data_IF_978833899744
#
_entry.id   IF_978833899744
#
_cell.length_a   1.000
_cell.length_b   1.000
_cell.length_c   1.000
_cell.angle_alpha   90.00
_cell.angle_beta   90.00
_cell.angle_gamma   90.00
#
_symmetry.space_group_name_H-M   'P 1'
#
loop_
_entity.id
_entity.type
_entity.pdbx_description
1 polymer ?
#
# COMPACT_ATOMS: atom_id res chain seq x y z
N UNK A 1 -15.26 -20.43 -17.98
CA UNK A 1 -15.42 -21.60 -17.35
C UNK A 1 -16.55 -21.43 -15.95
N UNK A 2 -17.56 -22.07 -16.17
CA UNK A 2 -18.62 -22.04 -14.91
C UNK A 2 -17.75 -22.48 -13.45
N UNK A 3 -17.79 -22.17 -12.62
CA UNK A 3 -17.09 -22.79 -11.11
C UNK A 3 -18.82 -23.98 -10.86
N UNK A 4 -17.88 -25.03 -10.87
CA UNK A 4 -19.26 -25.80 -10.35
C UNK A 4 -19.41 -25.69 -8.40
N UNK A 5 -20.96 -25.32 -7.95
CA UNK A 5 -21.43 -25.22 -6.73
C UNK A 5 -21.31 -26.46 -6.00
N UNK A 6 -20.27 -27.50 -6.40
CA UNK A 6 -20.57 -28.19 -5.11
C UNK A 6 -20.03 -28.53 -4.09
N UNK A 7 -19.03 -27.22 -3.78
CA UNK A 7 -18.38 -27.07 -2.39
C UNK A 7 -18.65 -25.75 -2.05
N UNK A 8 -19.05 -25.46 -0.90
CA UNK A 8 -18.93 -23.80 -0.50
C UNK A 8 -17.09 -23.51 -0.62
N UNK A 9 -17.31 -22.11 -1.29
CA UNK A 9 -16.55 -21.40 -1.73
C UNK A 9 -16.51 -20.09 -0.41
N UNK A 10 -14.93 -20.00 0.24
CA UNK A 10 -14.55 -19.44 1.32
C UNK A 10 -13.22 -18.09 0.88
N UNK A 11 -14.00 -17.17 0.46
CA UNK A 11 -12.56 -16.32 -0.28
C UNK A 11 -12.21 -15.05 0.35
N UNK A 12 -10.35 -16.52 0.65
CA UNK A 12 -9.73 -15.39 1.91
C UNK A 12 -9.46 -13.92 0.59
N UNK A 13 -9.45 -12.74 1.93
CA UNK A 13 -8.51 -11.80 1.24
C UNK A 13 -9.05 -11.06 0.10
N UNK A 14 -9.86 -10.25 0.05
CA UNK A 14 -10.84 -9.64 -1.18
C UNK A 14 -10.21 -8.97 -1.80
N UNK A 15 -10.21 -9.14 -3.21
CA UNK A 15 -9.95 -8.47 -4.23
C UNK A 15 -10.13 -6.90 -4.00
N UNK A 16 -9.68 -5.91 -4.31
CA UNK A 16 -10.24 -4.83 -4.08
C UNK A 16 -11.34 -4.05 -5.27
N UNK A 17 -12.32 -4.56 -5.13
CA UNK A 17 -13.46 -4.98 -6.22
C UNK A 17 -14.20 -3.23 -5.66
N UNK A 18 -14.14 -2.92 -4.45
CA UNK A 18 -14.92 -1.76 -4.20
C UNK A 18 -13.93 -0.41 -4.88
N UNK A 19 -12.79 -0.81 -5.67
CA UNK A 19 -12.47 0.38 -5.47
C UNK A 19 -12.47 0.80 -7.27
N UNK A 20 -12.47 -0.56 -8.00
CA UNK A 20 -12.65 -0.50 -9.22
C UNK A 20 -13.00 -1.93 -10.16
N UNK A 21 -13.63 -2.58 -9.61
CA UNK A 21 -14.15 -3.66 -10.38
C UNK A 21 -15.71 -4.29 -9.91
N UNK A 22 -16.23 -3.11 -9.81
CA UNK A 22 -17.79 -3.84 -9.45
C UNK A 22 -18.48 -4.63 -10.38
N UNK A 23 -18.11 -5.22 -11.81
CA UNK A 23 -18.68 -6.47 -12.16
C UNK A 23 -18.02 -7.56 -11.63
N UNK A 24 -17.34 -7.73 -10.62
CA UNK A 24 -16.79 -8.74 -10.05
C UNK A 24 -17.76 -9.61 -9.20
N UNK A 25 -18.36 -8.38 -8.55
CA UNK A 25 -19.85 -8.52 -7.49
C UNK A 25 -20.54 -9.88 -7.69
N UNK A 26 -20.92 -9.53 -9.42
CA UNK A 26 -22.15 -10.43 -9.41
C UNK A 26 -21.29 -12.14 -9.37
N UNK A 27 -20.38 -12.12 -9.81
CA UNK A 27 -19.49 -13.52 -9.93
C UNK A 27 -18.91 -13.83 -8.53
N UNK A 28 -19.05 -12.56 -7.23
CA UNK A 28 -18.36 -12.68 -6.06
C UNK A 28 -19.84 -13.55 -5.58
N UNK A 29 -21.03 -12.37 -6.00
CA UNK A 29 -22.45 -13.35 -5.47
C UNK A 29 -22.80 -14.77 -5.75
N UNK A 30 -22.75 -15.21 -6.91
CA UNK A 30 -22.88 -16.44 -7.50
C UNK A 30 -22.31 -17.41 -6.91
N UNK A 31 -21.29 -17.00 -6.49
CA UNK A 31 -19.96 -18.42 -6.58
C UNK A 31 -19.35 -18.48 -4.58
N UNK A 32 -19.21 -16.98 -4.01
CA UNK A 32 -18.37 -17.22 -3.18
C UNK A 32 -19.70 -16.97 -1.90
N UNK A 33 -19.95 -18.28 -0.36
CA UNK A 33 -20.44 -18.75 0.06
C UNK A 33 -20.17 -17.35 1.31
N UNK A 34 -18.98 -17.02 1.95
CA UNK A 34 -18.71 -15.78 2.71
C UNK A 34 -17.30 -15.23 2.05
N UNK A 35 -16.98 -13.74 2.38
CA UNK A 35 -16.02 -13.69 1.99
C UNK A 35 -15.52 -13.11 3.20
N UNK A 36 -14.11 -13.82 3.23
CA UNK A 36 -12.93 -13.09 4.24
C UNK A 36 -12.24 -12.14 4.04
N UNK A 37 -12.24 -11.11 4.92
CA UNK A 37 -11.87 -9.46 4.49
C UNK A 37 -10.83 -9.47 5.37
N UNK A 38 -9.73 -8.06 5.38
CA UNK A 38 -8.79 -7.60 6.05
C UNK A 38 -8.89 -5.96 6.25
N UNK A 39 -9.93 -5.42 6.14
CA UNK A 39 -10.23 -3.85 5.94
C UNK A 39 -11.74 -3.99 6.43
N UNK A 40 -11.76 -3.35 7.51
CA UNK A 40 -12.93 -2.82 8.56
C UNK A 40 -14.37 -2.43 7.03
N UNK A 41 -13.78 -1.66 6.58
CA UNK A 41 -14.97 -1.06 5.69
C UNK A 41 -15.63 -1.89 4.66
N UNK A 42 -14.70 -3.02 4.34
CA UNK A 42 -15.30 -4.16 3.66
C UNK A 42 -16.12 -5.26 4.04
N UNK A 43 -16.40 -5.16 5.13
CA UNK A 43 -17.79 -5.55 5.64
C UNK A 43 -18.75 -5.34 5.11
N UNK A 44 -19.29 -4.13 5.71
CA UNK A 44 -20.46 -2.69 5.43
C UNK A 44 -20.46 -3.15 3.96
N UNK A 45 -19.48 -2.77 3.18
CA UNK A 45 -19.56 -2.44 1.41
C UNK A 45 -19.98 -3.92 0.90
N UNK A 46 -19.88 -5.11 1.32
CA UNK A 46 -20.16 -6.34 0.84
C UNK A 46 -21.88 -6.60 1.24
N UNK A 47 -21.82 -6.34 2.40
CA UNK A 47 -23.47 -6.02 3.25
C UNK A 47 -24.42 -5.49 1.95
N UNK A 48 -23.45 -4.58 1.34
CA UNK A 48 -24.77 -3.37 0.60
C UNK A 48 -24.77 -3.74 -0.58
N UNK A 49 -24.30 -5.10 -1.03
CA UNK A 49 -23.96 -5.89 -1.91
C UNK A 49 -24.88 -7.17 -1.87
N UNK A 50 -25.25 -7.73 -1.36
CA UNK A 50 -26.11 -8.60 -0.54
C UNK A 50 -25.34 -10.01 -0.66
N UNK A 51 -23.45 -9.54 0.12
CA UNK A 51 -22.95 -10.70 0.38
C UNK A 51 -22.37 -10.69 1.73
N UNK A 52 -22.33 -12.08 1.95
CA UNK A 52 -22.13 -12.40 3.71
C UNK A 52 -20.65 -12.30 3.65
N UNK A 53 -20.17 -11.35 4.27
CA UNK A 53 -18.63 -10.80 4.83
C UNK A 53 -18.20 -10.72 6.01
N UNK A 54 -17.00 -11.02 6.07
CA UNK A 54 -16.59 -11.50 7.55
C UNK A 54 -15.20 -10.83 7.86
N UNK A 55 -14.79 -9.79 8.56
CA UNK A 55 -13.71 -9.31 9.15
C UNK A 55 -12.51 -9.96 10.22
N UNK A 56 -11.46 -10.93 10.32
CA UNK A 56 -10.92 -11.22 10.97
C UNK A 56 -9.77 -10.55 11.82
N UNK A 57 -9.79 -8.98 11.22
CA UNK A 57 -8.68 -8.60 11.19
C UNK A 57 -7.58 -8.27 10.16
N UNK A 58 -5.80 -8.00 10.24
CA UNK A 58 -4.76 -7.87 9.12
C UNK A 58 -3.87 -8.75 9.33
N UNK A 59 -3.76 -9.83 8.32
CA UNK A 59 -2.46 -10.48 8.56
C UNK A 59 -1.11 -9.68 8.99
N UNK A 60 -0.82 -9.09 8.09
CA UNK A 60 0.32 -8.22 8.07
C UNK A 60 0.22 -7.53 10.11
N UNK A 61 -0.60 -7.66 10.77
CA UNK A 61 -0.16 -7.66 12.28
C UNK A 61 0.89 -8.14 12.85
N UNK A 62 0.47 -9.88 12.37
CA UNK A 62 1.19 -10.74 12.75
C UNK A 62 2.76 -10.91 12.04
N UNK A 63 2.80 -10.36 11.13
CA UNK A 63 4.32 -10.30 10.08
C UNK A 63 5.14 -9.80 10.44
N UNK A 64 4.32 -8.68 10.30
CA UNK A 64 5.39 -7.20 10.52
C UNK A 64 6.10 -7.39 12.05
N UNK A 65 7.57 -7.49 11.97
CA UNK A 65 7.96 -7.57 13.32
C UNK A 65 7.41 -6.16 14.68
N UNK A 66 7.66 -6.30 15.89
CA UNK A 66 6.74 -5.50 16.70
C UNK A 66 7.84 -4.56 17.27
N UNK A 67 9.12 -4.88 16.62
CA UNK A 67 10.26 -4.16 17.37
C UNK A 67 10.24 -2.81 16.89
N UNK A 68 10.98 -1.71 17.57
CA UNK A 68 11.11 -0.59 16.37
C UNK A 68 12.40 -0.69 15.75
N UNK A 69 12.80 -0.31 14.46
CA UNK A 69 13.57 0.12 14.14
C UNK A 69 14.50 1.27 14.49
N UNK A 70 15.89 1.12 14.08
CA UNK A 70 16.32 2.72 14.66
C UNK A 70 16.25 3.42 13.18
N UNK A 71 16.03 4.58 13.60
CA UNK A 71 15.76 5.53 12.00
C UNK A 71 17.14 5.99 11.37
N UNK A 72 17.38 5.61 10.06
CA UNK A 72 18.45 5.64 9.38
C UNK A 72 18.80 7.33 8.55
N UNK A 73 19.21 8.21 8.15
CA UNK A 73 18.99 9.19 7.64
C UNK A 73 18.93 8.61 6.12
N UNK A 74 17.81 7.84 5.71
CA UNK A 74 17.66 7.24 4.30
C UNK A 74 16.56 7.44 3.48
N UNK A 75 16.28 7.84 2.49
CA UNK A 75 15.09 7.71 2.30
C UNK A 75 15.11 6.68 1.12
N UNK A 76 13.84 6.18 1.14
CA UNK A 76 14.14 4.86 -0.08
C UNK A 76 12.75 4.72 -0.97
N UNK A 77 12.88 4.01 -2.14
CA UNK A 77 12.11 4.75 -3.08
C UNK A 77 11.59 2.71 -3.40
N UNK A 78 10.10 2.85 -3.17
CA UNK A 78 9.33 1.60 -3.53
C UNK A 78 8.37 1.56 -5.03
N UNK A 79 9.16 1.55 -6.26
CA UNK A 79 8.37 1.89 -7.36
C UNK A 79 7.44 1.15 -7.49
N UNK A 80 6.92 0.22 -7.00
CA UNK A 80 5.79 -0.96 -7.25
C UNK A 80 6.14 -2.26 -7.30
N UNK A 81 5.11 -3.39 -7.50
CA UNK A 81 5.37 -4.55 -7.49
C UNK A 81 5.36 -5.37 -8.86
N UNK A 82 5.14 -4.50 -10.02
CA UNK A 82 5.19 -5.24 -10.96
C UNK A 82 6.45 -4.12 -12.01
N UNK A 83 6.77 -4.74 -13.13
CA UNK A 83 7.56 -4.12 -14.22
C UNK A 83 7.07 -3.25 -14.51
N UNK A 84 5.95 -3.15 -14.86
CA UNK A 84 4.68 -1.70 -15.53
C UNK A 84 4.73 -0.63 -14.59
N UNK A 85 4.62 -0.71 -13.50
CA UNK A 85 4.61 0.29 -12.12
C UNK A 85 6.05 0.42 -12.16
N UNK A 86 6.90 0.13 -12.42
CA UNK A 86 8.50 0.32 -12.49
C UNK A 86 8.68 1.48 -13.34
N UNK A 87 8.57 0.99 -14.88
CA UNK A 87 8.58 1.43 -15.35
C UNK A 87 7.84 3.05 -15.55
N UNK A 88 6.86 2.93 -14.91
CA UNK A 88 6.31 4.17 -14.94
C UNK A 88 6.93 5.28 -13.25
N UNK A 89 6.84 4.36 -12.61
CA UNK A 89 7.21 5.25 -11.14
C UNK A 89 8.61 6.03 -10.94
N UNK A 90 9.00 4.87 -11.34
CA UNK A 90 11.12 4.78 -10.91
C UNK A 90 11.98 6.19 -11.47
N UNK A 91 11.28 5.96 -12.60
CA UNK A 91 12.10 7.23 -13.46
C UNK A 91 11.63 9.08 -12.55
N UNK A 92 10.57 8.88 -12.46
CA UNK A 92 10.15 10.33 -11.73
C UNK A 92 10.57 10.25 -10.19
N UNK A 93 10.58 9.23 -9.82
CA UNK A 93 11.44 9.30 -8.02
C UNK A 93 13.27 9.28 -8.22
N UNK A 94 13.26 8.21 -9.03
CA UNK A 94 15.04 9.19 -9.36
C UNK A 94 15.41 10.81 -9.72
N UNK A 95 14.21 11.10 -10.51
CA UNK A 95 14.31 12.39 -10.77
C UNK A 95 14.17 13.58 -9.57
N UNK A 96 13.64 12.81 -8.38
CA UNK A 96 13.30 13.52 -7.10
C UNK A 96 14.38 13.57 -6.16
N UNK A 97 15.30 12.42 -6.67
CA UNK A 97 16.62 12.13 -5.83
C UNK A 97 17.31 13.58 -5.67
N UNK A 98 18.22 14.37 -6.93
CA UNK A 98 19.02 15.35 -6.81
C UNK A 98 18.61 16.36 -6.43
N UNK A 99 17.02 16.58 -6.30
CA UNK A 99 16.04 17.60 -6.05
C UNK A 99 16.35 17.83 -4.49
N UNK A 100 16.01 16.52 -3.83
CA UNK A 100 16.09 15.90 -2.14
C UNK A 100 17.69 16.70 -1.82
N UNK A 101 18.18 16.00 -2.28
CA UNK A 101 19.60 16.18 -2.06
C UNK A 101 20.31 17.45 -2.24
N UNK A 102 20.03 18.15 -2.73
CA UNK A 102 20.04 19.81 -2.80
C UNK A 102 19.98 20.59 -1.69
N UNK A 103 18.84 19.85 -0.97
CA UNK A 103 18.20 20.64 0.54
C UNK A 103 18.21 19.62 1.78
N UNK A 104 18.92 18.18 1.97
CA UNK A 104 18.97 17.78 2.54
C UNK A 104 20.36 16.47 2.24
N UNK A 105 21.49 17.24 2.39
CA UNK A 105 22.62 16.20 1.69
C UNK A 105 23.18 15.55 3.06
N UNK A 106 22.51 15.66 4.09
CA UNK A 106 22.68 14.53 5.01
C UNK A 106 22.28 13.07 5.14
N UNK A 107 21.26 13.36 3.71
CA UNK A 107 20.37 11.60 3.49
C UNK A 107 20.62 10.94 2.36
N UNK A 108 21.04 9.57 2.63
CA UNK A 108 21.08 9.02 1.77
C UNK A 108 20.36 8.28 0.95
N UNK A 109 20.08 7.51 -0.02
CA UNK A 109 19.20 6.95 -0.78
C UNK A 109 18.99 5.57 -1.64
N UNK A 110 18.06 4.78 -1.14
CA UNK A 110 17.95 3.27 -1.78
C UNK A 110 16.48 2.94 -2.67
N UNK A 111 16.48 2.28 -3.74
CA UNK A 111 15.24 1.61 -3.75
C UNK A 111 15.14 0.15 -3.09
N UNK A 112 14.32 0.48 -2.62
CA UNK A 112 13.59 -1.28 -2.58
C UNK A 112 12.69 -2.07 -3.21
N UNK A 113 13.47 -3.47 -3.50
CA UNK A 113 12.70 -4.38 -4.71
C UNK A 113 11.95 -4.95 -3.89
N UNK A 114 10.87 -5.64 -4.79
CA UNK A 114 10.66 -6.44 -4.34
C UNK A 114 10.86 -7.67 -4.84
N UNK A 115 10.57 -9.22 -3.80
CA UNK A 115 11.68 -10.12 -4.74
C UNK A 115 10.89 -10.75 -5.87
N UNK A 116 9.82 -10.67 -6.30
CA UNK A 116 9.50 -11.35 -7.58
C UNK A 116 10.42 -10.21 -8.79
N UNK A 117 10.58 -9.16 -8.84
CA UNK A 117 11.53 -8.63 -9.90
C UNK A 117 13.06 -9.01 -10.18
N UNK A 118 13.90 -8.97 -10.62
CA UNK A 118 14.86 -9.43 -10.68
C UNK A 118 15.73 -7.99 -10.81
N UNK A 119 17.13 -8.41 -10.09
CA UNK A 119 17.69 -6.83 -9.83
C UNK A 119 18.13 -6.45 -11.15
N UNK A 120 18.22 -6.95 -12.27
CA UNK A 120 19.14 -6.75 -13.13
C UNK A 120 17.92 -6.34 -14.31
N UNK A 121 16.41 -5.96 -13.37
CA UNK A 121 15.29 -5.40 -14.78
C UNK A 121 15.42 -3.60 -14.04
N UNK A 122 16.25 -3.65 -12.56
CA UNK A 122 16.25 -1.99 -12.33
C UNK A 122 17.82 -1.51 -13.08
N UNK A 123 18.40 -2.49 -13.40
CA UNK A 123 19.36 -1.74 -14.24
C UNK A 123 19.54 -1.31 -15.72
N UNK A 124 17.91 -0.81 -16.09
CA UNK A 124 18.13 -0.30 -17.32
C UNK A 124 17.40 1.23 -16.93
N UNK A 125 17.55 1.15 -15.75
CA UNK A 125 17.37 2.71 -14.94
C UNK A 125 18.18 3.33 -14.78
N UNK A 126 19.75 2.79 -14.85
CA UNK A 126 20.90 3.15 -14.65
C UNK A 126 20.65 3.95 -13.00
N UNK A 127 20.32 3.65 -11.82
CA UNK A 127 19.69 4.16 -10.76
C UNK A 127 21.06 4.55 -10.07
N UNK A 128 21.47 5.88 -10.05
CA UNK A 128 22.49 6.59 -9.05
C UNK A 128 22.46 6.28 -7.11
N UNK A 129 21.73 5.24 -7.19
CA UNK A 129 21.46 4.87 -5.80
C UNK A 129 21.26 3.20 -5.73
N UNK A 130 21.69 2.57 -4.16
CA UNK A 130 21.94 1.40 -4.76
C UNK A 130 20.07 0.84 -4.69
N UNK A 131 20.56 -0.60 -5.02
CA UNK A 131 18.62 -1.16 -4.99
C UNK A 131 18.95 -2.70 -4.44
N UNK A 132 18.15 -2.32 -3.17
CA UNK A 132 18.35 -3.61 -2.13
C UNK A 132 16.87 -4.58 -2.21
N UNK A 133 17.07 -5.56 -1.40
CA UNK A 133 15.38 -6.71 -1.56
C UNK A 133 14.93 -5.75 -0.34
N UNK A 134 13.49 -6.30 -0.40
CA UNK A 134 12.36 -5.93 0.68
C UNK A 134 12.76 -6.53 1.69
N UNK A 135 12.71 -5.46 2.52
CA UNK A 135 12.74 -6.09 4.22
C UNK A 135 11.97 -5.05 5.38
N UNK A 136 11.35 -5.38 5.93
CA UNK A 136 10.84 -4.83 7.09
C UNK A 136 11.79 -3.74 7.57
N UNK A 137 13.16 -4.39 7.77
CA UNK A 137 14.28 -3.44 8.50
C UNK A 137 14.55 -2.40 7.39
N UNK A 138 14.77 -2.69 6.23
CA UNK A 138 14.62 -1.93 5.37
C UNK A 138 13.91 -0.87 5.04
N UNK A 139 12.36 -1.22 5.03
CA UNK A 139 11.45 0.04 5.54
C UNK A 139 11.61 0.74 6.64
N UNK A 140 11.82 -0.14 7.86
CA UNK A 140 11.79 0.49 9.09
C UNK A 140 12.78 1.64 9.71
N UNK A 141 14.25 1.17 9.22
CA UNK A 141 14.92 1.90 9.22
C UNK A 141 14.98 3.31 8.26
N UNK A 142 14.07 3.96 7.28
CA UNK A 142 13.76 4.96 6.62
C UNK A 142 13.48 5.88 7.01
N UNK A 143 13.45 6.60 6.85
CA UNK A 143 13.20 8.37 7.39
C UNK A 143 12.38 8.77 6.55
N UNK A 144 12.29 8.41 5.26
CA UNK A 144 11.12 9.01 4.63
C UNK A 144 10.96 8.13 3.56
N UNK A 145 9.87 7.64 2.99
CA UNK A 145 9.03 6.64 1.64
C UNK A 145 8.90 7.57 0.62
N UNK A 146 9.29 7.42 -0.50
CA UNK A 146 8.41 7.71 -1.88
C UNK A 146 8.00 6.42 -2.26
N UNK A 147 6.82 6.22 -2.39
CA UNK A 147 6.05 4.56 -2.84
C UNK A 147 5.43 4.56 -3.75
N UNK A 148 4.98 3.46 -4.77
CA UNK A 148 3.31 3.25 -5.43
C UNK A 148 2.53 3.15 -4.80
N UNK A 149 1.17 3.57 -5.18
CA UNK A 149 0.02 3.45 -4.29
C UNK A 149 0.20 1.41 -4.36
N UNK A 150 -0.38 0.55 -3.37
CA UNK A 150 -0.33 -0.60 -3.29
C UNK A 150 -0.47 -1.10 -1.59
N UNK A 151 0.11 -2.43 -1.56
CA UNK A 151 -0.04 -2.84 -0.02
C UNK A 151 1.03 -2.42 0.75
N UNK A 152 2.39 -2.58 0.21
CA UNK A 152 3.17 -1.53 1.00
C UNK A 152 3.40 -0.13 1.10
N UNK A 153 2.17 0.63 0.94
CA UNK A 153 1.60 1.89 1.93
C UNK A 153 0.91 1.17 3.29
N UNK A 154 0.34 0.19 3.63
CA UNK A 154 -0.13 -0.50 4.76
C UNK A 154 1.09 -1.14 5.88
N UNK A 155 2.39 -1.75 5.00
CA UNK A 155 3.60 -2.07 5.83
C UNK A 155 4.10 -0.73 6.40
N UNK A 156 4.22 0.08 5.38
CA UNK A 156 5.47 1.47 5.89
C UNK A 156 4.56 2.18 7.24
N UNK A 157 2.93 2.25 6.80
CA UNK A 157 2.48 2.53 7.82
C UNK A 157 2.32 2.06 9.42
N UNK A 158 2.32 0.66 9.19
CA UNK A 158 2.52 -0.06 10.56
C UNK A 158 4.06 -0.38 11.20
N UNK A 159 5.26 0.63 10.30
CA UNK A 159 6.39 0.25 10.41
C UNK A 159 6.63 2.32 10.77
N UNK A 160 5.59 2.86 10.73
CA UNK A 160 5.42 4.18 11.70
C UNK A 160 6.68 5.27 10.61
N UNK A 161 6.52 4.39 9.30
CA UNK A 161 7.91 5.55 8.67
C UNK A 161 6.64 6.55 7.68
N UNK A 162 7.27 7.76 7.67
CA UNK A 162 6.66 9.21 7.03
C UNK A 162 6.76 8.57 5.60
N UNK A 163 5.58 9.09 4.23
CA UNK A 163 5.99 8.82 3.23
C UNK A 163 5.33 9.68 2.14
N UNK A 164 4.93 9.63 1.15
CA UNK A 164 4.61 10.04 -0.23
C UNK A 164 3.80 8.86 -1.39
N UNK A 165 3.04 8.86 -1.67
CA UNK A 165 2.59 8.21 -2.63
C UNK A 165 2.29 8.77 -3.71
N UNK A 166 2.86 7.99 -5.19
CA UNK A 166 2.86 8.44 -6.70
C UNK A 166 2.16 7.28 -6.89
N UNK A 167 1.45 7.84 -8.21
CA UNK A 167 0.56 6.67 -8.77
C UNK A 167 0.51 7.19 -10.99
N UNK A 168 0.74 6.27 -11.41
CA UNK A 168 1.18 6.82 -12.80
C UNK A 168 0.63 5.54 -13.64
N UNK A 169 -0.64 5.51 -14.08
CA UNK A 169 -1.13 4.25 -15.15
C UNK A 169 -1.02 4.66 -16.93
N UNK A 170 -1.58 3.97 -17.66
CA UNK A 170 -1.61 4.33 -18.89
C UNK A 170 -3.04 5.45 -19.19
N UNK A 171 -2.98 6.58 -20.02
CA UNK A 171 -3.86 6.91 -19.91
C UNK A 171 -5.41 6.57 -20.33
N UNK A 172 -5.13 5.02 -20.81
CA UNK A 172 -7.19 4.89 -21.02
C UNK A 172 -7.35 4.41 -19.75
N UNK A 173 -6.49 3.68 -19.30
CA UNK A 173 -6.66 2.93 -17.80
C UNK A 173 -7.36 4.59 -16.74
N UNK A 174 -6.29 5.19 -16.81
CA UNK A 174 -6.42 6.06 -16.49
C UNK A 174 -8.28 7.12 -16.19
N UNK A 175 -8.09 7.14 -17.64
CA UNK A 175 -10.05 7.50 -18.13
C UNK A 175 -10.98 6.44 -17.23
N UNK A 176 -10.10 5.13 -17.64
CA UNK A 176 -11.68 4.43 -16.99
C UNK A 176 -11.38 4.35 -15.23
N UNK A 177 -10.47 4.46 -14.80
CA UNK A 177 -10.21 4.56 -12.96
C UNK A 177 -11.17 5.63 -12.99
N UNK A 178 -10.90 6.74 -13.10
CA UNK A 178 -10.73 8.08 -13.07
C UNK A 178 -12.47 8.36 -12.82
N UNK A 179 -13.40 7.46 -13.85
CA UNK A 179 -14.79 7.60 -14.23
C UNK A 179 -15.77 6.13 -12.65
N UNK A 180 -14.68 5.76 -12.18
CA UNK A 180 -14.81 4.42 -11.58
C UNK A 180 -14.52 4.14 -9.88
N UNK A 181 -13.52 5.47 -9.48
CA UNK A 181 -13.37 5.46 -8.30
C UNK A 181 -14.02 6.60 -7.67
N UNK A 182 -15.18 5.75 -6.71
CA UNK A 182 -16.02 6.72 -5.55
C UNK A 182 -15.23 7.65 -4.47
N UNK A 183 -14.56 7.22 -4.14
CA UNK A 183 -13.31 7.80 -3.17
C UNK A 183 -12.66 8.51 -3.49
N UNK A 184 -12.26 9.63 -2.22
CA UNK A 184 -11.31 10.47 -2.14
C UNK A 184 -9.94 10.98 -2.42
N UNK A 185 -10.20 8.88 -2.14
CA UNK A 185 -8.55 8.60 -1.60
C UNK A 185 -8.35 7.32 -2.88
N UNK A 186 -7.03 7.56 -2.91
CA UNK A 186 -6.41 5.82 -3.54
C UNK A 186 -5.48 5.40 -3.17
N UNK A 187 -4.32 6.31 -2.17
CA UNK A 187 -3.89 5.28 -1.12
C UNK A 187 -4.74 4.51 0.18
N UNK A 188 -4.58 3.37 0.34
CA UNK A 188 -5.26 2.35 1.38
C UNK A 188 -4.87 3.17 3.22
N UNK A 189 -3.77 4.06 3.10
CA UNK A 189 -3.58 4.76 4.09
C UNK A 189 -4.73 5.62 4.42
N UNK A 190 -4.92 6.27 3.73
CA UNK A 190 -6.18 7.60 3.72
C UNK A 190 -7.76 6.74 3.43
N UNK A 191 -7.28 5.84 2.73
CA UNK A 191 -9.08 5.45 3.10
C UNK A 191 -9.26 4.54 4.55
N UNK A 192 -8.48 3.97 4.97
CA UNK A 192 -8.84 3.45 6.12
C UNK A 192 -9.00 4.83 6.87
N UNK A 193 -8.28 5.70 7.17
CA UNK A 193 -8.01 6.56 7.90
C UNK A 193 -9.56 7.56 7.87
N UNK A 194 -10.31 7.64 6.26
CA UNK A 194 -11.21 8.32 6.15
C UNK A 194 -10.96 10.05 6.08
N UNK A 195 -9.37 10.49 5.83
CA UNK A 195 -8.65 11.35 5.65
C UNK A 195 -7.71 11.88 5.52
N UNK A 196 -6.87 12.65 4.81
CA UNK A 196 -5.56 12.84 3.93
C UNK A 196 -4.94 12.65 5.45
N UNK A 197 -3.82 11.60 5.88
CA UNK A 197 -2.70 11.83 6.31
C UNK A 197 -1.04 11.95 5.72
N UNK A 198 -1.33 11.14 4.33
CA UNK A 198 -0.42 11.59 3.48
C UNK A 198 -0.80 11.56 1.92
N UNK A 199 -0.09 12.91 1.38
CA UNK A 199 0.21 13.17 0.05
C UNK A 199 -0.43 11.95 -0.86
N UNK A 200 -1.09 12.11 -1.86
CA UNK A 200 -0.86 11.69 -2.61
C UNK A 200 -1.47 12.41 -4.00
N UNK A 201 -0.04 12.21 -5.29
CA UNK A 201 0.40 12.40 -6.49
C UNK A 201 -0.32 11.29 -7.28
N UNK A 202 -0.79 11.95 -8.60
CA UNK A 202 -1.32 11.34 -9.73
C UNK A 202 -1.68 11.30 -10.62
N UNK A 203 -0.85 10.67 -11.73
CA UNK A 203 -0.85 10.99 -13.45
C UNK A 203 0.41 12.24 -13.32
N UNK A 204 -0.31 13.74 -13.66
CA UNK A 204 0.02 14.63 -14.10
C UNK A 204 0.40 15.47 -12.36
N UNK A 205 -0.27 15.13 -11.76
CA UNK A 205 0.46 15.76 -10.22
C UNK A 205 1.50 14.72 -9.65
N UNK A 206 2.06 13.62 -10.08
CA UNK A 206 3.04 13.03 -9.91
C UNK A 206 4.11 13.31 -10.28
N UNK A 207 4.89 14.36 -10.19
CA UNK A 207 5.96 15.33 -10.66
C UNK A 207 7.10 15.08 -9.57
N UNK A 208 8.61 15.12 -10.08
CA UNK A 208 9.65 14.64 -9.68
C UNK A 208 9.72 15.99 -8.08
N UNK A 209 9.36 17.27 -8.32
CA UNK A 209 9.33 18.66 -7.93
C UNK A 209 8.16 18.49 -6.60
N UNK A 210 7.01 17.94 -6.81
CA UNK A 210 6.21 17.57 -6.00
C UNK A 210 6.48 16.47 -4.96
N UNK A 211 7.25 15.32 -5.50
CA UNK A 211 7.67 14.38 -4.33
C UNK A 211 8.84 14.91 -3.56
N UNK A 212 9.55 16.15 -4.44
CA UNK A 212 11.08 16.41 -3.69
C UNK A 212 10.15 17.14 -2.40
N UNK A 213 9.58 18.16 -2.44
CA UNK A 213 9.05 18.75 -2.12
C UNK A 213 7.93 18.46 -0.89
N UNK A 214 7.31 17.19 -1.08
CA UNK A 214 6.87 16.44 0.28
C UNK A 214 7.40 15.91 1.28
N UNK A 215 9.09 15.23 0.63
CA UNK A 215 9.79 15.12 1.08
C UNK A 215 10.51 15.72 2.27
N UNK A 216 10.83 17.04 1.54
CA UNK A 216 11.75 17.78 2.39
C UNK A 216 10.88 18.34 3.08
N UNK A 217 9.81 18.81 2.94
CA UNK A 217 8.89 19.57 3.82
C UNK A 217 8.42 18.91 5.47
N UNK A 218 8.58 17.28 4.68
CA UNK A 218 8.06 16.63 5.80
C UNK A 218 9.18 16.20 6.80
N UNK A 219 10.57 16.10 6.47
CA UNK A 219 11.79 16.01 7.03
C UNK A 219 12.72 17.22 7.44
N UNK A 220 12.37 18.53 7.04
CA UNK A 220 12.72 19.47 7.41
C UNK A 220 11.95 20.09 8.98
N UNK A 221 10.37 19.78 9.05
CA UNK A 221 10.00 20.28 10.11
C UNK A 221 9.55 18.90 11.06
N UNK A 222 10.47 19.04 12.34
CA UNK A 222 9.92 18.08 13.21
C UNK A 222 8.86 17.83 13.76
N UNK A 223 7.39 19.25 13.66
CA UNK A 223 5.83 19.03 14.19
C UNK A 223 5.51 18.22 12.74
N UNK A 224 5.68 18.75 11.90
CA UNK A 224 4.96 17.97 10.51
C UNK A 224 5.38 16.26 10.82
N UNK A 225 6.37 16.03 10.91
CA UNK A 225 7.21 14.68 11.31
C UNK A 225 6.42 13.49 12.21
N UNK A 226 6.15 14.33 13.31
CA UNK A 226 5.88 13.76 14.73
C UNK A 226 4.52 13.96 14.01
N UNK A 227 3.41 14.52 13.90
CA UNK A 227 2.30 14.58 13.38
C UNK A 227 2.00 13.88 11.77
N UNK A 228 2.66 12.95 11.55
CA UNK A 228 2.15 12.37 10.55
C UNK A 228 2.57 10.80 11.04
N UNK A 229 3.96 11.03 11.89
CA UNK A 229 4.21 9.86 12.28
C UNK A 229 3.15 9.13 13.37
N UNK A 230 2.69 10.26 14.44
CA UNK A 230 1.31 9.94 15.14
C UNK A 230 0.08 9.29 14.41
N UNK A 231 -0.22 10.03 13.22
CA UNK A 231 -1.52 9.57 12.37
C UNK A 231 -1.38 7.96 11.94
N UNK A 232 0.18 7.52 11.69
CA UNK A 232 -0.17 6.32 11.38
C UNK A 232 0.04 5.36 12.66
N UNK A 233 0.84 5.86 13.55
CA UNK A 233 0.70 4.91 14.71
C UNK A 233 -0.92 4.39 15.05
N UNK A 234 -1.85 5.85 14.89
CA UNK A 234 -3.13 5.94 15.51
C UNK A 234 -3.46 4.42 14.09
N UNK A 235 -3.13 4.83 13.12
CA UNK A 235 -4.16 3.70 11.86
C UNK A 235 -3.59 2.49 12.29
N UNK A 236 -2.32 1.73 13.40
CA UNK A 236 -2.58 0.71 13.62
C UNK A 236 -3.88 -0.18 14.10
N UNK A 237 -4.11 0.60 14.86
CA UNK A 237 -5.56 0.21 15.70
C UNK A 237 -7.06 0.26 15.12
N UNK A 238 -7.01 1.06 13.97
CA UNK A 238 -8.01 1.04 12.62
C UNK A 238 -7.68 -0.21 11.86
N UNK A 239 -6.49 -0.21 11.62
CA UNK A 239 -6.22 -2.12 11.09
C UNK A 239 -6.51 -3.16 12.11
N UNK A 240 -6.70 -3.39 13.21
CA UNK A 240 -7.50 -4.40 14.17
C UNK A 240 -6.66 -4.83 14.78
N UNK A 241 -6.54 -5.95 14.85
CA UNK A 241 -6.02 -6.94 16.27
C UNK A 241 -5.28 -7.92 15.74
N UNK A 242 -4.12 -8.23 15.85
CA UNK A 242 -3.22 -9.64 15.49
C UNK A 242 -4.24 -10.60 15.86
N UNK A 243 -3.68 -11.90 15.23
CA UNK A 243 -4.25 -13.31 15.54
C UNK A 243 -5.80 -13.39 14.25
N UNK A 244 -5.54 -13.09 13.25
CA UNK A 244 -6.53 -12.58 12.37
C UNK A 244 -6.38 -14.22 11.39
N UNK A 245 -5.22 -14.87 11.24
CA UNK A 245 -5.01 -16.47 10.81
C UNK A 245 -5.43 -17.20 11.56
N UNK A 246 -5.43 -17.14 12.96
CA UNK A 246 -6.07 -18.34 13.66
C UNK A 246 -7.46 -17.95 14.14
N UNK A 247 -7.73 -16.59 13.95
CA UNK A 247 -9.61 -16.43 13.57
C UNK A 247 -10.21 -17.53 12.49
N UNK A 248 -8.92 -16.63 11.33
CA UNK A 248 -10.03 -17.50 9.82
C UNK A 248 -9.36 -18.81 9.95
N UNK A 249 -8.43 -19.18 10.77
CA UNK A 249 -9.06 -21.02 11.00
C UNK A 249 -9.62 -21.63 11.66
N UNK A 250 -9.56 -21.02 12.85
CA UNK A 250 -11.13 -21.39 14.01
C UNK A 250 -12.47 -21.45 12.74
N UNK A 251 -12.38 -20.37 12.41
CA UNK A 251 -13.98 -20.19 11.47
C UNK A 251 -13.94 -20.98 10.51
N UNK A 252 -13.21 -21.52 10.11
CA UNK A 252 -13.03 -22.76 9.14
C UNK A 252 -13.39 -23.93 9.17
N UNK A 253 -12.89 -24.10 10.58
CA UNK A 253 -13.06 -25.36 11.40
C UNK A 253 -14.61 -25.70 11.62
N UNK A 254 -14.54 -24.46 12.40
CA UNK A 254 -16.10 -24.40 12.73
C UNK A 254 -17.43 -24.39 11.81
N UNK A 255 -17.14 -24.52 10.19
CA UNK A 255 -17.49 -24.50 9.36
C UNK A 255 -17.85 -26.39 8.52
N UNK A 256 -16.69 -26.54 9.24
CA UNK A 256 -16.69 -28.09 8.63
C UNK A 256 -17.13 -29.27 9.49
N UNK A 257 -17.68 -28.78 10.63
CA UNK A 257 -17.86 -29.64 11.37
C UNK A 257 -17.24 -31.36 12.27
#
# INVERSE_FOLDING_TARGET
>A
KTLNNRYPLYYYISPQVWAWRKGRIELIRRYVKEMVVIFTFEEEFYKKEGIVARYFGHPLLEIIPQKKFSKKNVISLLPGSRENEIKRHLPVMLEAVPLIRARLPGYTFRIIRPLNIPLEYYARFNPSIAVIEHSYEAIGESAFIITSSGTATVEIALLEVPFVILYKVNALTWSILRRMVKTDFIGMVNILAKKKIIEEFLQDTATSEALAHTAVATLSDTHTYAAVKKELANLRETIGSAHATERFADFIVSRLG
#
